data_IF_507620785914
#
_entry.id   IF_507620785914
#
_cell.length_a   1.000
_cell.length_b   1.000
_cell.length_c   1.000
_cell.angle_alpha   90.00
_cell.angle_beta   90.00
_cell.angle_gamma   90.00
#
_symmetry.space_group_name_H-M   'P 1'
#
loop_
_entity.id
_entity.type
_entity.pdbx_description
1 polymer ?
#
# COMPACT_ATOMS: atom_id res chain seq x y z
N UNK A 1 -1.73 -14.89 5.59
CA UNK A 1 -0.07 -14.81 6.21
C UNK A 1 0.26 -13.54 4.90
N UNK A 2 0.10 -12.18 5.71
CA UNK A 2 1.14 -10.84 5.12
C UNK A 2 2.20 -11.06 4.21
N UNK A 3 2.58 -10.54 3.48
CA UNK A 3 3.71 -10.42 2.47
C UNK A 3 4.90 -9.78 3.83
N UNK A 4 5.78 -10.36 4.10
CA UNK A 4 6.71 -10.09 5.08
C UNK A 4 7.20 -8.46 4.46
N UNK A 5 7.59 -8.46 2.90
CA UNK A 5 7.95 -7.61 2.74
C UNK A 5 7.35 -6.12 2.79
N UNK A 6 6.03 -6.59 2.27
CA UNK A 6 4.73 -5.20 2.66
C UNK A 6 4.53 -4.98 4.20
N UNK A 7 4.77 -6.15 5.09
CA UNK A 7 4.77 -5.68 6.32
C UNK A 7 5.61 -4.20 7.18
N UNK A 8 7.54 -4.65 6.05
CA UNK A 8 8.34 -4.04 6.39
C UNK A 8 7.73 -2.26 6.06
N UNK A 9 6.93 -2.10 4.94
CA UNK A 9 6.91 -1.18 3.88
C UNK A 9 5.85 -0.48 4.87
N UNK A 10 4.47 -1.23 5.43
CA UNK A 10 3.63 -0.83 6.48
C UNK A 10 4.11 -0.32 7.57
N UNK A 11 5.23 -0.68 8.22
CA UNK A 11 6.46 -0.07 9.23
C UNK A 11 6.54 1.04 9.09
N UNK A 12 7.65 1.15 7.85
CA UNK A 12 8.00 2.31 7.62
C UNK A 12 7.00 3.61 7.19
N UNK A 13 5.81 3.65 6.49
CA UNK A 13 4.82 3.89 6.60
C UNK A 13 4.07 4.69 7.52
N UNK A 14 4.43 4.00 9.05
CA UNK A 14 3.91 4.68 9.96
C UNK A 14 5.02 5.20 10.72
N UNK A 15 6.51 5.03 10.49
CA UNK A 15 7.33 5.23 11.31
C UNK A 15 8.08 7.01 10.33
N UNK A 16 7.32 7.98 10.63
CA UNK A 16 7.68 9.04 9.77
C UNK A 16 9.07 9.91 10.36
N UNK A 17 9.61 9.51 11.53
CA UNK A 17 10.73 10.12 11.68
C UNK A 17 12.17 8.91 11.71
N UNK A 18 11.75 8.26 11.03
CA UNK A 18 12.66 7.37 10.43
C UNK A 18 13.56 6.16 11.82
N UNK A 19 13.09 6.15 12.99
CA UNK A 19 13.64 6.41 14.11
C UNK A 19 13.30 4.61 14.46
N UNK A 20 13.15 3.79 13.52
CA UNK A 20 13.00 2.16 13.77
C UNK A 20 11.71 1.96 14.83
N UNK A 21 11.14 2.90 15.50
CA UNK A 21 10.22 2.38 16.34
C UNK A 21 8.62 3.37 15.70
N UNK A 22 7.88 3.04 16.51
CA UNK A 22 6.47 3.76 16.32
C UNK A 22 5.86 4.24 17.69
N UNK A 23 6.07 5.79 17.70
CA UNK A 23 5.51 6.35 18.56
C UNK A 23 4.28 6.43 18.73
N UNK A 24 3.73 7.85 19.69
CA UNK A 24 2.05 7.26 19.96
C UNK A 24 1.62 8.28 18.77
N UNK A 25 2.18 9.59 18.66
CA UNK A 25 1.42 10.10 17.12
C UNK A 25 1.45 9.45 16.09
N UNK A 26 2.77 8.29 15.92
CA UNK A 26 2.90 7.87 14.76
C UNK A 26 1.83 6.67 14.38
N UNK A 27 1.62 6.11 15.86
CA UNK A 27 0.95 5.14 16.12
C UNK A 27 -0.94 5.63 15.73
N UNK A 28 -1.58 7.19 16.38
CA UNK A 28 -2.33 7.91 15.91
C UNK A 28 -3.01 8.19 14.69
N UNK A 29 -1.95 8.61 13.82
CA UNK A 29 -1.70 8.67 12.40
C UNK A 29 -2.14 7.58 11.86
N UNK A 30 -1.23 7.21 11.82
CA UNK A 30 -1.44 5.71 10.59
C UNK A 30 -2.63 4.99 10.78
N UNK A 31 -3.15 4.70 12.36
CA UNK A 31 -4.61 4.10 12.69
C UNK A 31 -5.79 5.24 12.36
N UNK A 32 -5.35 6.12 12.17
CA UNK A 32 -6.49 7.30 11.31
C UNK A 32 -6.82 6.86 10.22
N UNK A 33 -5.80 7.02 9.46
CA UNK A 33 -5.85 6.54 8.16
C UNK A 33 -6.23 5.17 8.05
N UNK A 34 -5.83 4.39 8.29
CA UNK A 34 -6.02 2.69 8.42
C UNK A 34 -7.72 2.41 8.56
N UNK A 35 -8.16 3.08 9.75
CA UNK A 35 -9.68 2.70 10.12
C UNK A 35 -10.54 3.84 9.27
N UNK A 36 -9.95 4.99 9.33
CA UNK A 36 -11.22 6.18 9.06
C UNK A 36 -10.28 6.75 7.90
N UNK A 37 -9.37 6.42 7.24
CA UNK A 37 -8.68 7.18 6.31
C UNK A 37 -9.56 7.45 4.74
N UNK A 38 -10.37 8.65 4.41
CA UNK A 38 -10.67 8.81 2.92
C UNK A 38 -10.16 8.27 2.08
N UNK A 39 -10.25 8.42 0.42
CA UNK A 39 -9.52 7.50 -0.51
C UNK A 39 -8.41 8.81 -0.89
N UNK A 40 -8.29 9.72 -0.74
CA UNK A 40 -6.77 10.61 -0.80
C UNK A 40 -5.79 10.50 -0.15
N UNK A 41 -6.32 10.26 1.48
CA UNK A 41 -5.38 9.84 2.26
C UNK A 41 -4.72 8.36 2.47
N UNK A 42 -5.89 7.78 1.95
CA UNK A 42 -5.18 6.01 1.11
C UNK A 42 -4.50 5.87 0.47
N UNK A 43 -4.66 7.02 -0.78
CA UNK A 43 -3.69 6.84 -1.48
C UNK A 43 -2.66 7.66 -1.72
N UNK A 44 -2.39 8.61 -0.95
CA UNK A 44 -1.11 8.59 -0.45
C UNK A 44 -0.20 7.73 0.66
N UNK A 45 -0.78 7.31 1.29
CA UNK A 45 -0.49 6.30 2.54
C UNK A 45 0.21 5.03 1.32
N UNK A 46 -0.82 4.66 0.59
CA UNK A 46 -0.51 3.58 0.14
C UNK A 46 0.74 3.90 -1.41
N UNK A 47 1.10 5.35 -1.85
CA UNK A 47 2.24 5.36 -2.63
C UNK A 47 3.31 5.45 -1.77
N UNK A 48 3.56 5.76 -0.59
CA UNK A 48 4.89 5.94 0.32
C UNK A 48 5.12 4.66 0.30
N UNK A 49 3.86 3.74 0.60
CA UNK A 49 4.29 2.04 0.83
C UNK A 49 5.39 1.62 0.00
N UNK A 50 4.77 2.39 -1.77
CA UNK A 50 5.02 1.45 -2.70
C UNK A 50 6.55 2.24 -2.88
N UNK A 51 6.89 3.58 -3.02
CA UNK A 51 7.88 4.50 -3.16
C UNK A 51 9.14 3.44 -2.08
N UNK A 52 9.67 2.55 -2.83
CA UNK A 52 10.10 1.74 -2.15
C UNK A 52 11.49 3.23 -1.91
N UNK A 53 12.15 3.37 -2.49
CA UNK A 53 13.70 4.35 -2.08
C UNK A 53 13.14 5.88 -1.75
N UNK A 54 12.08 6.36 -1.53
CA UNK A 54 11.25 8.02 -1.28
C UNK A 54 11.32 8.99 -2.28
N UNK A 55 11.63 8.63 -3.75
CA UNK A 55 12.42 9.63 -4.81
C UNK A 55 10.96 10.30 -4.95
N UNK A 56 9.80 9.71 -4.84
CA UNK A 56 8.41 10.20 -5.14
C UNK A 56 7.54 10.03 -6.33
N UNK A 57 8.38 8.83 -7.07
CA UNK A 57 8.13 8.52 -7.96
C UNK A 57 8.11 6.64 -7.44
N UNK A 58 6.79 6.05 -8.35
CA UNK A 58 7.57 4.85 -8.50
C UNK A 58 7.87 4.07 -9.97
N UNK A 59 8.82 3.50 -9.44
CA UNK A 59 9.74 2.99 -10.94
C UNK A 59 9.14 1.86 -11.14
N UNK A 60 9.60 1.48 -12.79
CA UNK A 60 9.16 -0.13 -13.17
C UNK A 60 9.97 -1.35 -11.92
N UNK A 61 11.31 -1.14 -11.51
CA UNK A 61 11.54 -1.82 -10.67
C UNK A 61 11.44 -1.92 -9.68
N UNK A 62 10.71 -1.42 -8.99
CA UNK A 62 9.52 -1.24 -7.51
C UNK A 62 8.29 -1.65 -7.83
N UNK A 63 8.04 -1.94 -9.07
CA UNK A 63 6.49 -2.50 -8.98
C UNK A 63 7.03 -3.56 -9.59
N UNK A 64 7.89 -4.10 -10.22
CA UNK A 64 8.28 -5.64 -10.24
C UNK A 64 8.54 -6.15 -9.27
N UNK A 65 9.27 -5.77 -8.62
CA UNK A 65 9.39 -6.25 -6.91
C UNK A 65 8.59 -6.04 -5.94
N UNK A 66 7.50 -5.12 -6.34
CA UNK A 66 5.96 -5.13 -5.35
C UNK A 66 5.29 -6.53 -5.90
N UNK A 67 5.18 -6.86 -7.16
CA UNK A 67 4.28 -7.84 -7.43
C UNK A 67 4.82 -8.92 -7.65
N UNK A 68 5.79 -9.31 -7.90
CA UNK A 68 6.93 -10.83 -8.22
C UNK A 68 6.37 -11.03 -6.41
N UNK A 69 6.23 -10.55 -5.61
CA UNK A 69 6.42 -11.00 -4.06
C UNK A 69 4.66 -11.25 -4.02
N UNK A 70 3.90 -10.37 -4.48
CA UNK A 70 2.21 -10.78 -4.62
C UNK A 70 1.89 -12.16 -5.41
N UNK A 71 2.82 -12.34 -6.93
CA UNK A 71 2.42 -13.50 -7.49
C UNK A 71 3.15 -14.41 -7.09
N UNK A 72 3.86 -14.56 -5.93
CA UNK A 72 4.85 -15.72 -6.26
C UNK A 72 4.07 -16.75 -5.64
N UNK A 73 2.33 -16.74 -4.66
CA UNK A 73 1.72 -17.67 -4.46
C UNK A 73 0.81 -18.19 -4.83
N UNK A 74 0.92 -18.29 -6.55
CA UNK A 74 0.18 -18.81 -6.94
C UNK A 74 0.93 -19.77 -8.21
N UNK A 75 1.11 -21.33 -7.88
CA UNK A 75 1.61 -22.09 -8.78
C UNK A 75 1.18 -21.90 -10.16
N UNK A 76 1.75 -21.04 -10.85
CA UNK A 76 1.71 -21.49 -12.84
C UNK A 76 2.69 -22.28 -13.18
N UNK A 77 2.23 -22.44 -14.49
CA UNK A 77 3.04 -23.20 -15.66
C UNK A 77 4.31 -22.49 -16.38
N UNK A 78 3.67 -21.37 -16.35
CA UNK A 78 4.55 -19.97 -16.83
C UNK A 78 5.48 -19.55 -15.77
N UNK A 79 6.94 -18.86 -16.27
CA UNK A 79 8.17 -18.43 -15.57
C UNK A 79 7.49 -17.35 -14.95
N UNK A 80 7.09 -17.21 -13.91
CA UNK A 80 6.41 -16.41 -12.75
C UNK A 80 7.26 -14.95 -13.21
N UNK A 81 8.67 -14.69 -13.51
CA UNK A 81 9.01 -13.78 -14.36
C UNK A 81 8.39 -12.93 -14.97
N UNK A 82 8.25 -13.55 -16.01
CA UNK A 82 7.50 -12.82 -17.45
C UNK A 82 6.13 -12.08 -17.05
N UNK A 83 5.41 -13.46 -16.14
CA UNK A 83 3.91 -12.71 -16.42
C UNK A 83 3.87 -11.71 -15.13
N UNK A 84 5.06 -11.39 -14.65
CA UNK A 84 5.45 -10.10 -13.28
C UNK A 84 5.52 -8.81 -14.36
N UNK A 85 6.57 -9.39 -15.27
CA UNK A 85 6.87 -8.23 -16.83
C UNK A 85 5.88 -7.27 -17.36
N UNK A 86 4.85 -8.41 -17.62
CA UNK A 86 3.55 -8.40 -18.47
C UNK A 86 2.54 -7.24 -18.03
N UNK A 87 2.80 -7.79 -16.20
CA UNK A 87 1.37 -6.37 -15.18
C UNK A 87 2.26 -5.57 -15.09
N UNK A 88 3.65 -5.33 -14.72
CA UNK A 88 4.09 -4.15 -14.72
C UNK A 88 3.55 -3.08 -15.80
N UNK A 89 3.97 -3.69 -17.08
CA UNK A 89 3.61 -3.18 -18.46
C UNK A 89 2.01 -2.35 -18.18
N UNK A 90 1.25 -3.39 -18.30
CA UNK A 90 -0.05 -3.14 -18.35
C UNK A 90 -0.32 -1.64 -17.12
N UNK A 91 0.13 -2.09 -16.19
CA UNK A 91 0.47 -0.90 -15.03
C UNK A 91 1.24 0.24 -15.44
N UNK A 92 1.97 0.19 -16.03
CA UNK A 92 2.31 1.85 -16.60
C UNK A 92 1.63 1.97 -17.28
N UNK A 93 1.34 1.23 -18.50
CA UNK A 93 0.42 1.82 -19.32
C UNK A 93 -1.00 2.60 -18.97
N UNK A 94 -1.45 2.01 -17.99
CA UNK A 94 -2.72 2.37 -17.13
C UNK A 94 -2.60 3.65 -16.39
N UNK A 95 -1.56 3.63 -15.64
CA UNK A 95 -1.16 4.82 -14.75
C UNK A 95 0.02 5.81 -14.81
N UNK A 96 0.86 6.04 -15.87
CA UNK A 96 1.44 6.42 -16.47
C UNK A 96 1.21 7.55 -17.43
N UNK A 97 0.24 8.55 -17.18
CA UNK A 97 -0.13 9.34 -17.72
C UNK A 97 0.52 10.41 -18.61
N UNK A 98 1.33 11.23 -18.02
CA UNK A 98 2.49 12.17 -19.05
C UNK A 98 3.77 11.15 -19.50
N UNK A 99 3.96 10.07 -19.61
CA UNK A 99 4.79 9.23 -20.54
C UNK A 99 6.42 9.00 -19.76
N UNK A 100 6.38 9.37 -18.59
CA UNK A 100 7.52 9.85 -18.26
C UNK A 100 8.41 8.30 -18.18
N UNK A 101 7.82 7.29 -17.61
CA UNK A 101 8.12 5.64 -17.59
C UNK A 101 8.23 5.84 -15.90
N UNK A 102 7.80 6.74 -14.91
CA UNK A 102 7.30 6.40 -13.73
C UNK A 102 6.35 6.77 -13.37
N UNK A 103 5.61 6.41 -12.31
CA UNK A 103 4.25 6.51 -11.57
C UNK A 103 4.38 8.05 -10.70
N UNK A 104 4.45 9.14 -11.03
CA UNK A 104 4.35 10.05 -9.87
C UNK A 104 2.80 10.06 -9.18
N UNK A 105 3.03 10.34 -7.76
CA UNK A 105 1.58 10.56 -7.06
C UNK A 105 0.65 11.51 -7.47
N UNK A 106 0.39 11.70 -8.74
CA UNK A 106 -0.23 12.76 -9.27
C UNK A 106 -1.03 11.93 -10.13
N UNK A 107 -0.29 10.89 -11.11
CA UNK A 107 -0.77 9.95 -11.99
C UNK A 107 -0.99 8.74 -10.58
N UNK A 108 -1.16 8.52 -9.95
CA UNK A 108 -1.92 7.89 -9.38
C UNK A 108 -3.15 8.15 -8.58
N UNK A 109 -3.10 9.70 -7.90
CA UNK A 109 -3.80 10.39 -7.83
C UNK A 109 -5.37 9.91 -9.06
N UNK A 110 -4.86 10.47 -10.33
CA UNK A 110 -5.89 10.03 -11.39
C UNK A 110 -6.30 9.00 -11.51
N UNK A 111 -5.44 7.98 -11.38
CA UNK A 111 -6.14 6.82 -12.16
C UNK A 111 -6.99 6.38 -11.17
N UNK A 112 -6.68 6.15 -9.64
CA UNK A 112 -8.03 5.97 -8.73
C UNK A 112 -9.22 6.95 -8.54
N UNK A 113 -9.07 8.07 -9.06
CA UNK A 113 -10.43 9.00 -9.38
C UNK A 113 -11.08 7.90 -10.55
N UNK A 114 -10.46 7.58 -11.28
CA UNK A 114 -11.03 6.29 -12.40
C UNK A 114 -11.40 4.85 -12.08
N UNK A 115 -10.32 4.34 -11.32
CA UNK A 115 -10.38 3.11 -10.77
C UNK A 115 -10.04 2.77 -9.45
N UNK A 116 -10.83 3.22 -8.38
CA UNK A 116 -10.33 2.99 -7.05
C UNK A 116 -10.35 1.54 -6.66
N UNK A 117 -10.46 0.85 -7.34
CA UNK A 117 -9.73 -0.74 -7.39
C UNK A 117 -8.38 -0.96 -6.85
N UNK A 118 -7.86 0.09 -8.10
CA UNK A 118 -6.32 0.10 -8.45
C UNK A 118 -5.75 0.69 -7.08
N UNK A 119 -6.14 1.10 -5.80
CA UNK A 119 -5.64 1.78 -4.97
C UNK A 119 -4.58 0.27 -4.42
N UNK A 120 -4.42 -0.44 -3.97
CA UNK A 120 -3.69 -1.69 -3.38
C UNK A 120 -3.67 -2.48 -4.84
N UNK A 121 -2.87 -1.98 -5.84
CA UNK A 121 -2.54 -2.56 -7.22
C UNK A 121 -1.42 -3.27 -7.19
N UNK A 122 -0.62 -3.35 -6.22
CA UNK A 122 0.53 -3.55 -6.12
C UNK A 122 1.00 -4.35 -4.71
N UNK A 123 -0.07 -4.50 -4.02
CA UNK A 123 -0.23 -5.40 -2.41
C UNK A 123 -1.47 -4.89 -1.55
N UNK A 124 -1.74 -5.60 -0.95
CA UNK A 124 -2.53 -5.32 0.33
C UNK A 124 -1.80 -4.34 1.41
N UNK A 125 -1.73 -3.19 1.28
CA UNK A 125 -1.16 -2.31 2.32
C UNK A 125 -1.68 -1.87 3.11
N UNK A 126 -3.52 -1.71 3.30
CA UNK A 126 -4.79 -1.71 3.80
C UNK A 126 -5.12 -2.68 4.45
N UNK A 127 -5.68 -2.76 6.24
CA UNK A 127 -6.38 -3.52 6.89
C UNK A 127 -7.63 -4.22 5.89
N UNK A 128 -7.89 -5.86 6.07
CA UNK A 128 -9.10 -5.65 5.77
C UNK A 128 -10.42 -4.98 6.23
N UNK A 129 -11.39 -4.96 5.82
CA UNK A 129 -12.60 -4.08 6.00
C UNK A 129 -12.98 -5.19 7.41
N UNK A 130 -13.63 -6.45 7.57
CA UNK A 130 -13.74 -7.23 8.42
C UNK A 130 -12.47 -6.91 10.14
N UNK A 131 -11.19 -6.72 9.43
CA UNK A 131 -10.43 -6.55 10.46
C UNK A 131 -10.22 -5.30 11.17
N UNK A 132 -10.51 -4.48 10.29
CA UNK A 132 -10.55 -3.39 11.00
C UNK A 132 -11.86 -2.67 11.37
N UNK A 133 -13.02 -3.40 11.62
CA UNK A 133 -13.81 -3.02 12.02
C UNK A 133 -14.55 -3.95 13.63
N UNK A 134 -13.63 -4.70 13.64
CA UNK A 134 -13.35 -6.06 14.56
C UNK A 134 -12.08 -4.92 15.45
N UNK A 135 -11.13 -4.28 15.38
CA UNK A 135 -10.19 -3.83 15.83
C UNK A 135 -10.41 -2.60 16.36
N UNK A 136 -12.02 -1.49 15.35
CA UNK A 136 -12.58 -0.53 16.10
C UNK A 136 -13.78 -0.99 17.58
N UNK A 137 -14.01 -2.50 16.99
CA UNK A 137 -15.01 -2.44 18.04
C UNK A 137 -14.58 -3.18 19.53
N UNK A 138 -13.31 -3.91 19.26
CA UNK A 138 -12.44 -4.14 20.63
C UNK A 138 -12.08 -2.92 21.08
N UNK A 139 -11.01 -1.82 20.61
CA UNK A 139 -9.98 -1.04 20.87
C UNK A 139 -11.07 -0.01 21.69
N UNK A 140 -12.06 0.58 20.64
CA UNK A 140 -13.05 1.70 21.12
C UNK A 140 -14.73 1.34 22.16
N UNK A 141 -15.15 0.16 21.73
CA UNK A 141 -16.35 -0.22 22.27
C UNK A 141 -16.43 -0.82 23.79
N UNK A 142 -15.16 -1.80 24.67
CA UNK A 142 -15.05 -1.97 25.67
C UNK A 142 -15.26 -0.50 26.83
N UNK A 143 -16.42 -1.06 27.56
CA UNK A 143 -16.19 0.26 28.43
C UNK A 143 -15.06 0.34 29.69
N UNK A 144 -14.70 1.29 29.47
CA UNK A 144 -14.16 1.20 30.40
C UNK A 144 -14.21 0.75 31.95
N UNK A 145 -14.01 -0.67 32.86
CA UNK A 145 -14.10 -1.14 33.88
C UNK A 145 -13.53 0.23 34.93
N UNK A 146 -14.65 1.15 35.20
CA UNK A 146 -14.78 2.24 36.39
C UNK A 146 -13.38 1.44 37.38
N UNK A 147 -12.33 1.82 37.65
CA UNK A 147 -11.81 2.05 38.97
C UNK A 147 -12.47 2.84 39.95
#
# INVERSE_FOLDING_TARGET
>A
MTDDMILDRVFRAFDEDSDSYINLNEWINGLSIFLRGNLSERAKYCFDVYDLNGDGFISREEMFHLLKHSLTKQPTEEDPEEGTKDLVEIVMKKMDNDHDNRISFRDFEITLQEEPLLLEAFGNCLPEPEGAKMFVEYAFTIPKVRR
#
